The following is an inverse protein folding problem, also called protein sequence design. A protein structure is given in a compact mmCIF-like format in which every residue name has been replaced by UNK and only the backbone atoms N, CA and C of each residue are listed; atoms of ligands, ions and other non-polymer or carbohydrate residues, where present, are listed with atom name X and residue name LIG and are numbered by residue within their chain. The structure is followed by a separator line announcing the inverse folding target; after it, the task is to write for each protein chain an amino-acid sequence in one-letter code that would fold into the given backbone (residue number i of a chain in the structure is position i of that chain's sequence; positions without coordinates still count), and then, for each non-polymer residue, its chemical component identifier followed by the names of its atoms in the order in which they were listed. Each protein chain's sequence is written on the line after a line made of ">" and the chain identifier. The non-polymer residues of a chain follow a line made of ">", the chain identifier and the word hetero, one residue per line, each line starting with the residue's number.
data_IF_018019714646
#
_entry.id   IF_018019714646
#
_cell.length_a   1.000
_cell.length_b   1.000
_cell.length_c   1.000
_cell.angle_alpha   90.00
_cell.angle_beta   90.00
_cell.angle_gamma   90.00
#
_symmetry.space_group_name_H-M   'P 1'
#
loop_
_entity.id
_entity.type
_entity.pdbx_description
1 polymer ?
#
# COMPACT_ATOMS: atom_id res chain seq x y z
N UNK A 1 -0.57 30.22 -13.33
CA UNK A 1 0.92 30.70 -13.58
C UNK A 1 1.68 28.58 -13.72
N UNK A 2 2.39 28.69 -14.35
CA UNK A 2 2.76 27.29 -14.09
C UNK A 2 2.60 26.15 -12.65
N UNK A 3 2.48 25.43 -12.28
CA UNK A 3 2.45 24.72 -11.41
C UNK A 3 4.05 24.65 -10.76
N UNK A 4 4.64 25.26 -10.08
CA UNK A 4 5.86 24.99 -9.21
C UNK A 4 5.84 24.07 -8.68
N UNK A 5 6.37 22.72 -8.77
CA UNK A 5 6.47 22.00 -8.03
C UNK A 5 8.04 22.69 -7.28
N UNK A 6 7.94 22.20 -5.27
CA UNK A 6 8.72 22.02 -4.98
C UNK A 6 9.77 21.43 -5.24
N UNK A 7 10.18 20.07 -5.69
CA UNK A 7 10.80 18.97 -6.59
C UNK A 7 11.05 18.26 -5.36
N UNK A 8 12.17 17.48 -5.52
CA UNK A 8 13.00 16.33 -4.82
C UNK A 8 14.24 16.34 -5.36
N UNK A 9 15.14 15.73 -4.55
CA UNK A 9 16.76 15.35 -4.82
C UNK A 9 16.76 14.55 -5.60
N UNK A 10 17.78 14.65 -6.50
CA UNK A 10 17.85 13.68 -8.20
C UNK A 10 17.93 12.15 -7.93
N UNK A 11 18.03 12.00 -6.55
CA UNK A 11 18.24 10.11 -6.39
C UNK A 11 16.58 9.66 -6.01
N UNK A 12 15.28 10.51 -5.88
CA UNK A 12 14.14 10.00 -5.32
C UNK A 12 13.33 10.25 -6.85
N UNK A 13 14.09 10.75 -7.78
CA UNK A 13 13.45 10.94 -9.08
C UNK A 13 13.11 9.51 -10.14
N UNK A 14 11.70 9.58 -10.01
CA UNK A 14 10.82 8.08 -10.84
C UNK A 14 10.82 8.79 -12.25
N UNK A 15 10.68 7.60 -13.11
CA UNK A 15 10.99 6.95 -14.68
C UNK A 15 10.33 6.62 -15.34
N UNK A 16 9.97 6.59 -16.39
CA UNK A 16 9.07 5.96 -17.43
C UNK A 16 9.89 5.77 -18.52
N UNK A 17 9.91 4.57 -19.02
CA UNK A 17 10.33 3.90 -20.59
C UNK A 17 9.31 3.22 -21.59
N UNK A 18 10.00 3.24 -22.54
CA UNK A 18 10.19 2.03 -23.17
C UNK A 18 11.18 1.55 -24.21
N UNK A 19 11.74 0.10 -23.66
CA UNK A 19 12.41 -0.77 -24.32
C UNK A 19 11.70 -1.83 -25.52
N UNK A 20 12.65 -1.88 -26.72
CA UNK A 20 11.83 -2.91 -27.69
C UNK A 20 13.25 -4.43 -27.08
N UNK A 21 12.60 -5.45 -27.00
CA UNK A 21 13.08 -7.02 -26.40
C UNK A 21 12.64 -7.46 -27.50
N UNK A 22 13.91 -8.15 -28.39
CA UNK A 22 13.08 -8.68 -29.56
C UNK A 22 11.60 -8.24 -30.73
N UNK A 23 10.76 -8.96 -31.04
CA UNK A 23 9.44 -8.40 -31.17
C UNK A 23 8.73 -8.31 -30.27
N UNK A 24 8.77 -7.45 -28.68
CA UNK A 24 7.79 -6.92 -27.89
C UNK A 24 8.78 -5.54 -27.69
N UNK A 25 7.69 -4.85 -26.99
CA UNK A 25 8.05 -3.86 -26.35
C UNK A 25 7.59 -3.88 -24.79
N UNK A 26 8.59 -3.27 -24.02
CA UNK A 26 8.36 -3.25 -22.50
C UNK A 26 8.73 -2.30 -22.06
N UNK A 27 7.53 -1.86 -20.95
CA UNK A 27 7.08 -0.23 -20.46
C UNK A 27 8.10 -0.91 -19.28
N UNK A 28 9.11 0.18 -19.11
CA UNK A 28 9.63 0.06 -17.79
C UNK A 28 9.42 1.24 -17.10
N UNK A 29 9.07 1.37 -15.04
CA UNK A 29 8.63 2.09 -14.02
C UNK A 29 9.22 1.93 -13.20
N UNK A 30 10.22 3.06 -12.77
CA UNK A 30 11.00 3.53 -11.50
C UNK A 30 10.17 4.28 -10.80
N UNK A 31 10.08 3.94 -9.59
CA UNK A 31 8.75 4.70 -9.08
C UNK A 31 9.38 5.41 -8.39
N UNK A 32 8.89 6.63 -7.74
CA UNK A 32 9.03 7.80 -6.72
C UNK A 32 9.30 7.31 -5.40
N UNK A 33 10.44 7.64 -5.06
CA UNK A 33 11.11 7.21 -3.35
C UNK A 33 11.37 8.21 -2.73
N UNK A 34 10.93 8.48 -0.99
CA UNK A 34 11.74 9.68 0.21
C UNK A 34 13.21 9.23 0.29
N UNK A 35 13.61 9.07 0.92
CA UNK A 35 15.02 9.11 1.81
C UNK A 35 14.63 7.58 2.26
N UNK A 36 13.10 7.64 3.35
CA UNK A 36 12.70 6.44 4.46
C UNK A 36 13.09 5.24 3.45
N UNK A 37 13.96 4.19 3.66
CA UNK A 37 14.50 2.79 3.47
C UNK A 37 13.00 2.12 3.39
N UNK A 38 12.62 1.18 2.16
CA UNK A 38 12.20 0.36 1.83
C UNK A 38 10.31 0.50 1.90
N UNK A 39 9.83 1.70 2.21
CA UNK A 39 8.62 2.03 2.62
C UNK A 39 8.21 1.81 0.95
N UNK A 40 8.74 2.27 0.39
CA UNK A 40 8.48 2.50 -1.39
C UNK A 40 7.95 0.64 -1.67
N UNK A 41 8.56 -0.24 -1.54
CA UNK A 41 8.28 -1.72 -1.44
C UNK A 41 6.50 -2.09 -1.44
N UNK A 42 6.03 -1.28 -0.39
CA UNK A 42 4.22 -1.61 -0.63
C UNK A 42 4.01 -0.87 -1.43
N UNK A 43 4.81 0.81 -1.92
CA UNK A 43 3.88 1.00 -3.03
C UNK A 43 4.11 0.58 -4.59
N UNK A 44 5.14 -0.11 -4.72
CA UNK A 44 5.28 -0.51 -6.10
C UNK A 44 4.55 -2.21 -6.09
N UNK A 45 4.38 -2.40 -5.16
CA UNK A 45 3.43 -3.51 -5.13
C UNK A 45 2.23 -3.03 -5.53
N UNK A 46 1.99 -1.98 -5.21
CA UNK A 46 0.30 -1.67 -4.79
C UNK A 46 0.13 -0.91 -6.61
N UNK A 47 0.89 -0.18 -6.91
CA UNK A 47 1.20 -0.17 -8.28
C UNK A 47 1.00 -1.42 -9.39
N UNK A 48 2.21 -2.51 -9.04
CA UNK A 48 1.86 -3.22 -9.98
C UNK A 48 0.63 -3.73 -10.06
N UNK A 49 0.52 -4.54 -8.84
CA UNK A 49 -1.50 -4.64 -8.72
C UNK A 49 -2.40 -3.98 -9.11
N UNK A 50 -2.45 -2.46 -8.83
CA UNK A 50 -3.37 -1.97 -10.05
C UNK A 50 -3.03 -1.95 -12.07
N UNK A 51 -1.70 -2.22 -12.30
CA UNK A 51 -1.46 -2.64 -13.56
C UNK A 51 -2.32 -3.90 -13.84
N UNK A 52 -1.82 -4.64 -12.69
CA UNK A 52 -2.46 -6.41 -13.07
C UNK A 52 -4.24 -5.97 -13.17
N UNK A 53 -4.75 -5.46 -12.58
CA UNK A 53 -5.84 -5.92 -11.96
C UNK A 53 -6.99 -4.89 -13.06
N UNK A 54 -5.95 -3.88 -13.92
CA UNK A 54 -6.40 -3.35 -15.09
C UNK A 54 -6.21 -3.86 -16.10
N UNK A 55 -5.25 -5.02 -16.22
CA UNK A 55 -4.96 -5.63 -17.36
C UNK A 55 -6.32 -6.41 -17.74
N UNK A 56 -6.72 -6.87 -18.90
CA UNK A 56 -7.59 -7.54 -19.50
C UNK A 56 -6.76 -9.07 -19.57
N UNK A 57 -5.83 -9.51 -19.04
CA UNK A 57 -4.99 -10.45 -19.33
C UNK A 57 -4.67 -11.12 -18.29
N UNK A 58 -5.15 -12.54 -17.96
CA UNK A 58 -5.44 -13.40 -16.84
C UNK A 58 -3.89 -13.86 -16.25
N UNK A 59 -2.73 -13.51 -17.32
CA UNK A 59 -1.51 -14.19 -16.98
C UNK A 59 -1.11 -12.93 -16.30
N UNK A 60 -0.34 -13.46 -15.08
CA UNK A 60 0.02 -13.02 -13.68
C UNK A 60 1.26 -12.16 -14.21
N UNK A 61 2.18 -13.16 -15.05
CA UNK A 61 3.27 -12.43 -15.47
C UNK A 61 3.36 -11.23 -16.79
N UNK A 62 2.09 -10.87 -17.00
CA UNK A 62 2.22 -9.56 -18.27
C UNK A 62 2.97 -8.24 -17.19
N UNK A 63 2.89 -8.33 -15.67
CA UNK A 63 3.70 -7.33 -14.74
C UNK A 63 4.37 -7.94 -14.29
N UNK A 64 5.72 -7.38 -13.59
CA UNK A 64 6.82 -8.02 -13.12
C UNK A 64 6.66 -7.04 -11.80
N UNK A 65 6.96 -6.91 -10.58
CA UNK A 65 7.64 -5.92 -9.43
C UNK A 65 8.86 -6.35 -9.59
N UNK A 66 9.92 -5.28 -9.48
CA UNK A 66 10.91 -5.78 -8.66
C UNK A 66 11.70 -4.58 -7.84
N UNK A 67 12.10 -5.15 -6.45
CA UNK A 67 12.41 -4.37 -5.38
C UNK A 67 13.92 -4.39 -5.32
N UNK A 68 14.45 -3.40 -5.04
CA UNK A 68 15.66 -3.79 -4.48
C UNK A 68 16.31 -2.85 -3.54
N UNK A 69 17.28 -3.65 -2.74
CA UNK A 69 17.26 -3.22 -1.07
C UNK A 69 18.79 -3.19 -0.86
N UNK A 70 19.13 -2.63 0.11
CA UNK A 70 20.40 -2.51 1.17
C UNK A 70 20.02 -3.33 1.97
N UNK A 71 21.47 -4.32 2.24
CA UNK A 71 21.81 -5.61 3.05
C UNK A 71 21.45 -4.90 4.49
N UNK A 72 21.73 -3.89 4.94
CA UNK A 72 20.64 -3.07 6.67
C UNK A 72 19.55 -3.29 6.57
N UNK A 73 19.10 -2.22 5.32
CA UNK A 73 17.81 -2.02 5.84
C UNK A 73 16.55 -3.09 5.34
N UNK A 74 16.79 -4.26 4.66
CA UNK A 74 16.29 -5.31 4.27
C UNK A 74 15.88 -6.05 5.43
N UNK A 75 16.63 -5.80 6.56
CA UNK A 75 16.78 -7.07 7.79
C UNK A 75 15.87 -5.89 8.55
N UNK A 76 15.98 -5.18 8.39
CA UNK A 76 15.60 -3.89 10.08
C UNK A 76 14.52 -2.99 9.49
N UNK A 77 13.83 -2.82 8.75
CA UNK A 77 12.59 -2.18 8.16
C UNK A 77 11.44 -3.17 8.60
N UNK A 78 10.96 -2.80 9.63
CA UNK A 78 9.73 -3.40 9.77
C UNK A 78 8.53 -3.67 8.38
N UNK A 79 8.72 -2.53 7.67
CA UNK A 79 7.52 -2.38 6.22
C UNK A 79 8.00 -3.83 5.49
N UNK A 80 9.37 -4.27 5.77
CA UNK A 80 9.76 -5.43 4.19
C UNK A 80 9.31 -6.35 5.41
N UNK A 81 8.80 -6.73 6.58
CA UNK A 81 8.51 -8.16 7.12
C UNK A 81 6.69 -7.76 6.64
N UNK A 82 5.50 -7.07 6.82
CA UNK A 82 4.93 -6.66 6.63
C UNK A 82 4.28 -6.67 4.84
N UNK A 83 5.36 -6.35 4.33
CA UNK A 83 4.96 -6.76 2.98
C UNK A 83 5.35 -7.80 2.51
N UNK A 84 5.90 -8.96 2.99
CA UNK A 84 6.12 -10.39 2.89
C UNK A 84 5.07 -10.73 3.18
N UNK A 85 5.14 -10.32 4.48
CA UNK A 85 3.12 -10.89 4.92
C UNK A 85 2.04 -11.24 3.53
N UNK A 86 2.20 -9.51 3.00
CA UNK A 86 1.07 -8.94 2.32
C UNK A 86 1.10 -10.54 0.86
N UNK A 87 2.31 -10.47 0.65
CA UNK A 87 3.19 -11.39 -0.47
C UNK A 87 1.93 -12.12 -1.39
N UNK A 88 1.16 -12.72 -0.27
CA UNK A 88 0.74 -14.25 -0.93
C UNK A 88 -1.25 -13.97 -0.77
N UNK A 89 -1.13 -12.84 0.54
CA UNK A 89 -2.98 -12.75 0.42
C UNK A 89 -3.75 -12.21 -1.08
N UNK A 90 -4.77 -12.16 -0.76
CA UNK A 90 -5.51 -12.30 -2.10
C UNK A 90 -6.15 -10.20 -2.57
N UNK A 91 -5.89 -9.63 -1.15
CA UNK A 91 -5.77 -8.47 -1.81
C UNK A 91 -4.56 -7.93 -2.34
N UNK A 92 -3.24 -8.35 -2.07
CA UNK A 92 -2.31 -7.98 -2.56
C UNK A 92 -1.37 -8.56 -3.06
N UNK A 93 -1.28 -9.94 -3.28
CA UNK A 93 -0.33 -10.58 -3.62
C UNK A 93 -0.53 -9.60 -5.35
N UNK A 94 0.67 -10.10 -6.16
CA UNK A 94 1.31 -9.02 -7.83
C UNK A 94 1.93 -10.35 -8.32
N UNK A 95 1.59 -11.86 -7.85
CA UNK A 95 2.06 -12.88 -8.68
C UNK A 95 3.88 -12.97 -8.30
N UNK A 96 4.21 -12.88 -7.26
CA UNK A 96 5.36 -12.96 -6.86
C UNK A 96 6.78 -11.46 -6.99
N UNK A 97 7.36 -10.79 -6.66
CA UNK A 97 7.99 -10.31 -6.56
C UNK A 97 9.63 -10.29 -6.79
N UNK A 98 10.53 -9.99 -7.90
CA UNK A 98 12.17 -10.15 -7.81
C UNK A 98 12.65 -9.39 -6.68
N UNK A 99 13.11 -10.11 -5.83
CA UNK A 99 13.70 -8.80 -4.93
C UNK A 99 15.34 -8.58 -4.90
N UNK A 100 15.86 -7.92 -5.31
CA UNK A 100 17.38 -7.65 -5.05
C UNK A 100 18.40 -6.96 -4.20
N UNK A 101 19.55 -7.95 -3.12
CA UNK A 101 19.52 -6.89 -2.08
C UNK A 101 21.33 -6.67 -2.61
N UNK A 102 21.45 -5.25 -2.90
CA UNK A 102 22.54 -5.03 -3.11
C UNK A 102 23.53 -4.98 -1.64
N UNK A 103 24.18 -5.76 -1.28
CA UNK A 103 24.77 -6.54 0.18
C UNK A 103 26.27 -6.01 0.08
N UNK A 104 26.22 -4.72 0.08
CA UNK A 104 27.95 -3.90 0.31
C UNK A 104 28.14 -4.15 1.28
N UNK A 105 28.10 -5.11 2.60
CA UNK A 105 28.22 -5.47 3.67
C UNK A 105 28.86 -4.37 5.05
N UNK A 106 28.08 -3.34 4.68
CA UNK A 106 27.93 -2.36 5.49
C UNK A 106 26.89 -1.31 5.52
N UNK A 107 26.03 -1.43 6.86
CA UNK A 107 24.93 -0.37 6.98
C UNK A 107 25.19 0.58 8.05
N UNK A 108 25.51 2.20 6.68
CA UNK A 108 25.99 3.43 7.39
C UNK A 108 27.47 3.26 8.20
N UNK A 109 27.48 2.82 9.60
CA UNK A 109 29.23 2.51 10.01
C UNK A 109 28.82 0.99 10.93
N UNK A 110 27.48 0.83 10.44
CA UNK A 110 27.49 -0.59 11.22
C UNK A 110 27.81 -1.89 10.45
N UNK A 111 28.21 -2.78 11.12
CA UNK A 111 29.20 -3.78 10.64
C UNK A 111 27.91 -4.85 10.33
N UNK A 112 27.95 -6.22 9.69
CA UNK A 112 27.31 -7.09 9.57
C UNK A 112 26.81 -7.63 10.82
N UNK A 113 27.98 -7.50 12.07
CA UNK A 113 27.47 -8.48 13.28
C UNK A 113 26.36 -7.81 14.18
N UNK A 114 26.67 -6.56 14.06
CA UNK A 114 24.92 -5.27 14.42
C UNK A 114 24.13 -5.21 13.96
N UNK A 115 24.60 -5.36 12.61
CA UNK A 115 23.36 -5.06 11.60
C UNK A 115 22.17 -6.31 11.79
N UNK A 116 22.26 -7.65 12.18
CA UNK A 116 21.58 -8.48 11.93
C UNK A 116 22.18 -9.67 13.32
N UNK A 117 20.62 -10.15 13.60
CA UNK A 117 20.60 -11.09 14.50
C UNK A 117 21.13 -12.50 13.38
N UNK A 118 21.28 -12.92 12.64
CA UNK A 118 21.54 -13.63 11.96
C UNK A 118 22.15 -13.95 10.66
N UNK A 119 22.62 -14.69 10.04
CA UNK A 119 23.74 -14.97 8.89
C UNK A 119 23.42 -13.84 7.89
N UNK A 120 22.18 -14.21 7.08
CA UNK A 120 22.25 -13.12 5.52
C UNK A 120 21.04 -12.43 5.65
N UNK A 121 21.18 -11.02 5.17
CA UNK A 121 20.23 -10.44 5.24
C UNK A 121 19.28 -10.28 4.64
N UNK A 122 19.39 -11.57 3.80
CA UNK A 122 18.18 -12.37 2.96
C UNK A 122 17.47 -13.45 3.88
N UNK A 123 17.72 -13.24 5.24
CA UNK A 123 17.09 -14.68 5.94
C UNK A 123 15.76 -14.11 6.53
N UNK A 124 15.04 -12.44 6.04
CA UNK A 124 13.78 -12.12 6.12
C UNK A 124 12.76 -13.31 5.60
N UNK A 125 13.48 -13.61 3.95
CA UNK A 125 12.81 -13.98 3.19
C UNK A 125 12.06 -15.34 3.33
N UNK A 126 12.55 -16.33 4.59
CA UNK A 126 12.39 -17.44 5.15
C UNK A 126 11.16 -17.26 5.94
N UNK A 127 10.68 -16.00 6.19
CA UNK A 127 9.65 -15.91 6.33
C UNK A 127 8.42 -16.32 5.92
N UNK A 128 8.38 -16.05 4.71
CA UNK A 128 7.45 -16.75 3.07
C UNK A 128 7.82 -17.93 2.16
N UNK A 129 9.26 -18.55 3.34
CA UNK A 129 9.79 -19.53 2.35
C UNK A 129 9.92 -19.39 1.07
N UNK A 130 10.74 -18.00 0.69
CA UNK A 130 11.17 -17.94 -0.23
C UNK A 130 12.30 -18.28 -0.88
N UNK A 131 13.14 -18.63 -2.15
CA UNK A 131 14.02 -19.15 -1.85
C UNK A 131 15.29 -17.54 -2.45
N UNK A 132 16.47 -17.99 -2.02
CA UNK A 132 17.13 -17.26 -1.72
C UNK A 132 18.67 -17.61 -3.25
N UNK A 133 18.59 -16.86 -3.82
CA UNK A 133 20.66 -16.78 -4.40
C UNK A 133 21.63 -16.08 -4.11
N UNK A 134 22.29 -16.60 -3.46
CA UNK A 134 23.30 -15.99 -3.48
C UNK A 134 24.82 -15.78 -3.89
N UNK A 135 25.25 -14.64 -4.76
CA UNK A 135 26.30 -14.51 -5.67
C UNK A 135 27.01 -13.24 -5.10
N UNK A 136 28.50 -13.72 -5.69
CA UNK A 136 29.48 -12.94 -5.89
C UNK A 136 29.23 -12.06 -6.67
N UNK A 137 29.06 -10.41 -6.89
CA UNK A 137 29.40 -9.78 -7.88
C UNK A 137 30.49 -9.51 -8.85
N UNK A 138 31.18 -10.10 -8.52
CA UNK A 138 32.79 -10.27 -9.23
C UNK A 138 32.49 -11.46 -10.05
N UNK A 139 31.82 -11.73 -10.07
CA UNK A 139 31.35 -13.06 -11.17
C UNK A 139 29.66 -12.65 -12.08
N UNK A 140 30.06 -11.99 -12.85
CA UNK A 140 28.52 -11.35 -13.86
C UNK A 140 27.99 -12.34 -14.36
N UNK A 141 28.68 -13.40 -15.12
CA UNK A 141 27.79 -14.35 -15.60
C UNK A 141 27.12 -15.04 -14.54
N UNK A 142 27.50 -15.27 -13.39
CA UNK A 142 26.94 -16.05 -12.46
C UNK A 142 25.62 -15.15 -11.85
N UNK A 143 25.44 -14.01 -11.91
CA UNK A 143 24.93 -12.87 -11.41
C UNK A 143 23.54 -12.99 -12.46
N UNK A 144 24.30 -12.99 -13.84
CA UNK A 144 23.29 -13.01 -14.89
C UNK A 144 22.30 -14.68 -15.21
N UNK A 145 23.10 -15.70 -14.46
CA UNK A 145 22.88 -16.80 -14.45
C UNK A 145 21.16 -16.80 -13.31
N UNK A 146 22.14 -16.05 -12.30
CA UNK A 146 20.73 -16.24 -11.11
C UNK A 146 19.69 -15.41 -11.13
N UNK A 147 19.63 -14.30 -11.94
CA UNK A 147 18.63 -13.68 -12.34
C UNK A 147 17.82 -14.30 -13.44
N UNK A 148 18.34 -15.18 -14.41
CA UNK A 148 17.24 -16.07 -15.36
C UNK A 148 16.61 -16.98 -14.07
N UNK A 149 17.14 -17.85 -13.29
CA UNK A 149 16.78 -18.67 -12.60
C UNK A 149 15.56 -18.57 -11.37
N UNK A 150 16.10 -17.33 -10.66
CA UNK A 150 15.05 -16.08 -10.42
C UNK A 150 13.65 -16.01 -10.88
N UNK A 151 13.62 -15.53 -12.17
CA UNK A 151 12.89 -15.06 -13.47
C UNK A 151 11.91 -16.07 -13.36
N UNK A 152 12.97 -17.10 -14.01
CA UNK A 152 12.02 -18.74 -14.14
C UNK A 152 11.27 -19.05 -12.72
N UNK A 153 11.61 -19.22 -11.92
CA UNK A 153 11.30 -19.16 -10.24
C UNK A 153 9.86 -18.92 -10.40
N UNK A 154 10.28 -17.55 -10.66
CA UNK A 154 9.03 -16.56 -10.30
C UNK A 154 8.10 -16.69 -11.30
N UNK A 155 7.95 -16.85 -12.26
CA UNK A 155 6.87 -17.01 -13.47
C UNK A 155 6.53 -18.36 -13.36
N UNK A 156 7.25 -19.48 -12.99
CA UNK A 156 6.77 -20.57 -12.40
C UNK A 156 5.45 -21.04 -11.64
N UNK A 157 6.25 -20.18 -10.53
CA UNK A 157 5.50 -20.49 -9.36
C UNK A 157 4.89 -19.08 -8.35
N UNK A 158 4.63 -17.89 -8.59
CA UNK A 158 3.96 -17.03 -8.15
C UNK A 158 4.66 -16.54 -7.28
N UNK A 159 5.66 -16.57 -6.59
CA UNK A 159 6.31 -16.10 -5.47
C UNK A 159 7.30 -15.61 -5.61
N UNK A 160 7.41 -14.89 -4.25
CA UNK A 160 8.45 -13.83 -3.88
C UNK A 160 10.22 -15.04 -3.79
N UNK A 161 10.91 -14.43 -4.98
CA UNK A 161 12.40 -15.11 -4.61
C UNK A 161 13.46 -13.58 -4.66
N UNK A 162 14.48 -13.98 -4.16
CA UNK A 162 15.73 -13.34 -3.82
C UNK A 162 16.94 -13.50 -4.12
N UNK A 163 17.39 -12.25 -4.88
CA UNK A 163 19.10 -12.85 -5.07
C UNK A 163 19.84 -11.55 -4.08
N UNK A 164 20.52 -12.21 -3.58
CA UNK A 164 21.72 -11.59 -2.69
C UNK A 164 22.96 -11.32 -3.21
N UNK A 165 23.45 -9.98 -3.60
CA UNK A 165 24.63 -9.59 -4.55
C UNK A 165 25.52 -9.16 -3.95
N UNK A 166 26.20 -9.66 -2.91
CA UNK A 166 27.39 -9.76 -2.29
C UNK A 166 28.62 -8.93 -3.20
N UNK A 167 28.79 -7.65 -2.70
CA UNK A 167 29.76 -6.69 -3.16
C UNK A 167 30.18 -5.68 -1.73
N UNK A 168 30.74 -4.53 -2.34
CA UNK A 168 31.21 -3.66 -1.38
C UNK A 168 31.28 -2.49 -1.18
N UNK A 169 30.53 -1.45 -0.34
CA UNK A 169 30.53 -0.28 -0.33
C UNK A 169 32.08 0.70 -0.19
N UNK A 170 32.07 1.94 -0.90
CA UNK A 170 33.03 2.64 -1.32
C UNK A 170 33.05 4.13 -0.07
N UNK A 171 32.17 4.57 0.11
CA UNK A 171 31.79 5.81 0.75
C UNK A 171 30.48 5.45 2.19
N UNK A 172 30.36 6.41 2.83
CA UNK A 172 29.20 6.99 4.23
C UNK A 172 28.22 7.09 4.18
N UNK A 173 27.34 7.62 5.23
CA UNK A 173 25.66 7.43 4.90
C UNK A 173 25.05 8.44 6.20
N UNK A 174 25.46 8.93 7.45
CA UNK A 174 24.10 9.89 8.87
C UNK A 174 23.43 9.58 9.72
N UNK A 175 23.28 10.20 10.37
CA UNK A 175 22.87 10.12 12.03
C UNK A 175 21.27 10.44 12.91
N UNK A 176 20.92 9.70 13.18
CA UNK A 176 20.03 9.38 14.64
C UNK A 176 18.95 11.00 15.41
N UNK A 177 17.60 9.88 15.98
CA UNK A 177 16.81 10.52 17.50
C UNK A 177 15.47 9.32 17.33
N UNK A 178 14.74 9.84 18.83
CA UNK A 178 13.07 9.89 18.85
C UNK A 178 12.58 9.21 19.75
N UNK A 179 11.52 8.11 20.26
CA UNK A 179 10.06 8.78 20.53
C UNK A 179 9.06 7.55 21.73
N UNK A 180 8.19 7.93 22.22
CA UNK A 180 6.53 7.08 22.48
C UNK A 180 5.98 6.83 24.07
N UNK A 181 5.38 6.42 24.58
CA UNK A 181 3.86 6.40 24.50
C UNK A 181 2.85 6.65 25.68
N UNK A 182 1.52 6.40 26.18
CA UNK A 182 1.04 5.24 26.18
C UNK A 182 -1.03 5.76 26.62
N UNK A 183 -1.61 4.75 27.69
CA UNK A 183 -3.03 4.90 27.32
C UNK A 183 -4.00 4.10 29.01
N UNK A 184 -5.31 4.17 29.07
CA UNK A 184 -6.33 2.87 28.02
C UNK A 184 -7.95 3.83 28.17
N UNK A 185 -8.66 2.87 28.25
CA UNK A 185 -10.15 2.52 27.43
C UNK A 185 -11.33 1.98 28.23
N UNK A 186 -12.77 2.29 27.78
CA UNK A 186 -13.56 1.75 27.68
C UNK A 186 -15.44 2.17 26.83
N UNK A 187 -15.94 1.11 26.70
CA UNK A 187 -17.31 1.07 25.54
C UNK A 187 -18.97 1.29 25.90
N UNK A 188 -20.19 1.46 25.39
CA UNK A 188 -21.09 0.99 24.79
C UNK A 188 -22.12 1.25 23.80
N UNK A 189 -23.08 0.38 23.49
CA UNK A 189 -24.23 0.98 22.53
C UNK A 189 -25.48 -0.03 22.33
N UNK A 190 -26.60 0.75 22.48
CA UNK A 190 -27.86 0.03 21.06
C UNK A 190 -28.59 0.92 20.17
N UNK A 191 -30.24 0.31 19.75
CA UNK A 191 -30.33 0.85 18.22
C UNK A 191 -32.06 1.11 18.91
N UNK A 192 -32.56 1.48 17.90
CA UNK A 192 -33.94 1.80 17.07
C UNK A 192 -33.90 1.83 15.78
N UNK A 193 -35.50 2.05 15.20
CA UNK A 193 -35.60 2.27 13.55
C UNK A 193 -34.83 3.87 13.33
N UNK A 194 -34.62 4.37 12.03
CA UNK A 194 -33.93 5.09 11.91
C UNK A 194 -34.39 5.59 10.42
N UNK A 195 -33.75 6.79 10.48
CA UNK A 195 -33.56 7.26 8.69
C UNK A 195 -32.03 6.27 8.25
N UNK A 196 -31.61 6.58 6.93
CA UNK A 196 -30.72 6.56 6.15
C UNK A 196 -29.32 6.21 7.27
N UNK A 197 -29.25 5.53 8.49
CA UNK A 197 -27.54 5.52 8.74
C UNK A 197 -26.40 5.72 7.50
N UNK A 198 -25.14 5.81 8.88
CA UNK A 198 -23.86 5.97 8.08
C UNK A 198 -23.94 4.63 7.18
N UNK A 199 -23.99 3.31 7.43
CA UNK A 199 -23.90 2.30 6.73
C UNK A 199 -24.56 2.01 5.25
N UNK A 200 -25.80 2.77 5.21
CA UNK A 200 -26.99 2.34 4.41
C UNK A 200 -26.37 3.24 3.81
N UNK A 201 -26.27 4.72 3.88
CA UNK A 201 -25.56 5.70 3.01
C UNK A 201 -23.98 5.22 2.46
N UNK A 202 -23.70 4.48 3.23
CA UNK A 202 -22.23 4.03 2.49
C UNK A 202 -22.02 3.32 1.42
N UNK A 203 -23.28 2.24 1.59
CA UNK A 203 -23.85 1.10 0.62
C UNK A 203 -24.53 1.51 -0.40
N UNK A 204 -25.26 2.60 -0.22
CA UNK A 204 -26.10 3.12 -1.31
C UNK A 204 -25.22 3.98 -2.18
N UNK A 205 -24.02 4.91 -1.71
CA UNK A 205 -22.70 5.59 -2.37
C UNK A 205 -22.12 4.20 -2.96
N UNK A 206 -21.73 3.31 -3.21
CA UNK A 206 -21.30 1.81 -3.65
C UNK A 206 -22.39 1.54 -4.96
N UNK A 207 -23.51 1.37 -4.43
CA UNK A 207 -24.15 0.65 -5.45
C UNK A 207 -24.33 1.61 -6.30
N UNK A 208 -24.47 2.91 -6.32
CA UNK A 208 -24.40 4.14 -7.34
C UNK A 208 -22.92 4.48 -7.98
N UNK A 209 -21.73 3.75 -7.61
CA UNK A 209 -20.79 4.16 -8.25
C UNK A 209 -20.35 2.79 -8.94
N UNK A 210 -20.92 2.09 -8.65
CA UNK A 210 -20.91 0.39 -9.67
C UNK A 210 -22.17 0.42 -10.79
N UNK A 211 -23.32 1.23 -10.63
CA UNK A 211 -24.25 1.85 -11.40
C UNK A 211 -23.42 2.85 -12.89
N UNK A 212 -22.64 3.38 -12.16
CA UNK A 212 -21.86 4.42 -13.14
C UNK A 212 -20.66 4.07 -13.50
N UNK A 213 -20.56 2.64 -13.41
CA UNK A 213 -19.31 1.48 -14.23
C UNK A 213 -18.18 2.46 -13.34
N UNK A 214 -18.33 2.91 -12.35
CA UNK A 214 -16.75 3.25 -11.33
C UNK A 214 -16.46 1.98 -10.00
N UNK A 215 -15.26 1.67 -10.72
CA UNK A 215 -14.83 0.33 -9.66
C UNK A 215 -14.60 0.60 -7.77
N UNK A 216 -14.77 -0.18 -7.41
CA UNK A 216 -14.56 0.29 -5.73
C UNK A 216 -13.43 -0.67 -5.04
N UNK A 217 -12.23 -0.08 -4.78
CA UNK A 217 -11.54 -1.01 -3.63
C UNK A 217 -11.50 -0.63 -2.23
N UNK A 218 -12.08 -0.90 -1.69
CA UNK A 218 -11.92 -1.08 0.59
C UNK A 218 -11.24 -1.43 0.77
N UNK A 219 -10.26 -1.72 1.72
CA UNK A 219 -9.19 -2.17 2.08
C UNK A 219 -9.05 -1.66 3.78
N UNK A 220 -9.08 -2.28 5.03
CA UNK A 220 -8.26 -2.22 6.08
C UNK A 220 -8.39 -3.52 7.06
N UNK A 221 -8.52 -3.00 7.97
CA UNK A 221 -9.01 -4.57 8.93
C UNK A 221 -9.79 -4.25 9.58
N UNK A 222 -10.54 -5.37 9.37
CA UNK A 222 -12.11 -5.85 9.19
C UNK A 222 -13.27 -5.49 8.48
N UNK A 223 -13.05 -4.13 7.94
CA UNK A 223 -13.50 -3.65 6.82
C UNK A 223 -14.88 -4.34 5.87
N UNK A 224 -14.78 -5.78 5.89
CA UNK A 224 -15.24 -6.19 5.28
C UNK A 224 -17.05 -6.53 6.31
N UNK A 225 -16.96 -6.49 7.43
CA UNK A 225 -17.84 -6.14 8.23
C UNK A 225 -18.28 -4.63 8.74
N UNK A 226 -16.87 -4.00 8.89
CA UNK A 226 -16.87 -2.67 9.80
C UNK A 226 -16.29 -3.26 11.25
N UNK A 227 -15.23 -2.39 11.54
CA UNK A 227 -14.47 -2.42 13.05
C UNK A 227 -16.12 -2.27 14.25
N UNK A 228 -17.20 -1.16 13.92
CA UNK A 228 -18.37 -0.90 14.16
C UNK A 228 -19.79 -1.42 13.83
N UNK A 229 -19.59 -2.85 13.67
CA UNK A 229 -20.86 -3.55 13.07
C UNK A 229 -21.65 -2.71 12.01
N UNK A 230 -21.24 -2.08 11.76
CA UNK A 230 -21.90 -1.00 10.65
C UNK A 230 -22.00 -1.12 8.78
N UNK A 231 -21.18 -1.76 8.30
CA UNK A 231 -21.18 -2.02 7.07
C UNK A 231 -21.88 -3.43 6.26
N UNK A 232 -21.18 -4.49 7.00
CA UNK A 232 -22.01 -5.61 6.49
C UNK A 232 -21.58 -6.01 4.86
N UNK A 233 -20.53 -5.24 3.75
CA UNK A 233 -20.17 -5.43 2.72
C UNK A 233 -19.86 -6.99 2.23
N UNK A 234 -19.96 -7.54 3.45
CA UNK A 234 -19.92 -9.67 3.07
C UNK A 234 -20.65 -10.16 3.78
N UNK A 235 -21.04 -11.15 3.68
CA UNK A 235 -22.27 -11.43 4.61
C UNK A 235 -22.01 -13.04 4.25
N UNK A 236 -22.17 -14.02 5.21
CA UNK A 236 -21.33 -15.07 5.63
C UNK A 236 -22.32 -16.51 6.23
N UNK A 237 -22.58 -17.17 5.53
CA UNK A 237 -24.02 -18.38 5.33
C UNK A 237 -23.23 -18.93 6.63
N UNK A 238 -24.23 -18.97 8.16
CA UNK A 238 -24.02 -19.44 9.23
C UNK A 238 -24.03 -21.29 9.26
N UNK A 239 -24.48 -21.98 7.89
CA UNK A 239 -24.52 -23.40 7.73
C UNK A 239 -23.01 -24.04 7.22
N UNK A 240 -22.41 -23.16 6.53
CA UNK A 240 -21.03 -23.04 5.92
C UNK A 240 -20.10 -22.44 5.88
N UNK A 241 -19.88 -21.38 6.21
CA UNK A 241 -19.42 -20.33 5.97
C UNK A 241 -19.24 -19.97 4.64
N UNK A 242 -20.00 -19.95 3.22
CA UNK A 242 -20.00 -19.09 2.10
C UNK A 242 -20.39 -17.82 2.16
N UNK A 243 -19.53 -16.65 2.19
CA UNK A 243 -19.49 -15.67 1.58
C UNK A 243 -20.27 -15.74 0.45
N UNK A 244 -20.85 -13.85 0.57
CA UNK A 244 -21.44 -13.72 -0.62
C UNK A 244 -21.68 -12.06 -0.14
N UNK A 245 -21.56 -11.55 -1.14
CA UNK A 245 -21.10 -9.63 -1.51
C UNK A 245 -22.36 -9.46 -1.77
N UNK A 246 -23.65 -8.88 -1.46
CA UNK A 246 -24.49 -7.93 -2.32
C UNK A 246 -24.78 -7.33 -3.08
N UNK A 247 -23.49 -5.99 -3.63
CA UNK A 247 -22.82 -5.42 -4.47
C UNK A 247 -22.87 -5.91 -5.53
N UNK A 248 -22.41 -7.27 -5.39
CA UNK A 248 -21.86 -8.61 -7.03
C UNK A 248 -23.13 -8.75 -7.69
N UNK A 249 -24.37 -8.06 -7.18
CA UNK A 249 -25.88 -8.32 -7.78
C UNK A 249 -26.55 -7.59 -8.44
N UNK A 250 -25.57 -6.61 -8.59
CA UNK A 250 -25.94 -5.29 -9.25
C UNK A 250 -25.49 -5.44 -10.84
N UNK A 251 -26.62 -5.87 -11.87
CA UNK A 251 -26.63 -5.82 -13.43
C UNK A 251 -25.86 -4.95 -13.78
N UNK A 252 -25.72 -5.19 -15.20
CA UNK A 252 -25.00 -4.47 -15.96
C UNK A 252 -23.75 -3.66 -15.71
N UNK A 253 -23.24 -3.91 -14.63
CA UNK A 253 -22.07 -2.98 -14.35
C UNK A 253 -20.41 -3.81 -14.70
N UNK A 254 -19.52 -2.90 -15.54
CA UNK A 254 -17.87 -3.87 -15.97
C UNK A 254 -17.43 -3.42 -14.65
N UNK A 255 -17.95 -2.47 -13.74
CA UNK A 255 -16.76 -2.28 -12.46
C UNK A 255 -16.64 -3.42 -11.81
N UNK A 256 -15.63 -3.14 -10.54
CA UNK A 256 -15.94 -4.51 -10.14
C UNK A 256 -15.61 -3.73 -8.56
N UNK A 257 -16.55 -4.43 -7.75
CA UNK A 257 -16.17 -4.17 -6.03
C UNK A 257 -15.63 -4.86 -5.42
N UNK A 258 -14.49 -4.49 -4.88
CA UNK A 258 -13.62 -5.31 -4.45
C UNK A 258 -13.29 -4.52 -2.61
N UNK A 259 -13.89 -5.70 -1.34
CA UNK A 259 -13.28 -5.53 0.03
C UNK A 259 -12.93 -6.45 0.18
N UNK A 260 -11.75 -6.03 1.15
CA UNK A 260 -10.43 -6.65 1.64
C UNK A 260 -9.91 -6.77 2.73
N UNK A 261 -10.72 -7.10 4.20
CA UNK A 261 -9.55 -7.35 4.94
C UNK A 261 -8.19 -7.94 5.04
N UNK A 262 -7.43 -6.41 5.60
CA UNK A 262 -5.91 -6.42 5.48
C UNK A 262 -4.87 -8.00 6.34
N UNK A 263 -4.29 -7.84 6.15
CA UNK A 263 -3.74 -8.19 7.47
C UNK A 263 -3.24 -7.43 8.41
N UNK A 264 -2.74 -7.16 10.02
CA UNK A 264 -2.56 -6.12 11.04
C UNK A 264 -1.18 -5.72 10.16
N UNK A 265 -0.95 -4.32 9.87
CA UNK A 265 -0.50 -3.36 9.35
C UNK A 265 -0.73 -2.24 8.73
N UNK A 266 -0.47 -0.97 8.66
CA UNK A 266 -0.90 0.18 8.55
C UNK A 266 0.03 0.61 7.59
N UNK A 267 1.30 0.18 8.14
CA UNK A 267 2.71 1.04 7.28
C UNK A 267 2.55 0.61 5.76
N UNK A 268 2.25 -0.78 5.46
CA UNK A 268 3.02 -1.25 4.14
C UNK A 268 1.11 -1.45 3.77
N UNK A 269 0.12 -1.43 4.54
CA UNK A 269 -1.44 -1.74 3.91
C UNK A 269 -1.53 -0.07 3.04
N UNK A 270 -1.86 0.88 3.99
CA UNK A 270 -1.49 2.49 3.15
C UNK A 270 -0.52 2.72 2.43
N UNK A 271 0.98 2.28 1.97
CA UNK A 271 1.37 2.21 1.47
C UNK A 271 1.07 1.70 -0.20
N UNK A 272 0.74 -0.11 0.25
CA UNK A 272 -0.17 -0.50 -0.98
C UNK A 272 -1.27 0.53 -2.30
N UNK A 273 -1.81 1.15 -0.94
CA UNK A 273 -3.39 1.22 -1.04
C UNK A 273 -3.06 3.06 -2.04
N UNK A 274 -2.11 3.55 -1.51
CA UNK A 274 -0.97 4.85 -2.30
C UNK A 274 -0.70 4.55 -3.12
N UNK A 275 0.12 3.16 -3.52
CA UNK A 275 0.49 2.34 -4.66
C UNK A 275 -0.28 2.50 -5.88
N UNK A 276 -1.65 2.32 -5.27
CA UNK A 276 -2.69 1.50 -5.71
C UNK A 276 -3.58 2.47 -6.92
N UNK A 277 -3.67 3.49 -5.85
CA UNK A 277 -4.58 4.60 -6.17
C UNK A 277 -3.94 5.51 -7.37
N UNK A 278 -2.31 6.08 -7.20
CA UNK A 278 -1.71 7.05 -8.55
C UNK A 278 -1.80 6.26 -10.22
N UNK A 279 -2.18 4.84 -10.15
CA UNK A 279 -2.38 5.04 -11.54
C UNK A 279 -3.82 3.85 -11.98
N UNK A 280 -4.79 4.62 -11.17
CA UNK A 280 -6.04 4.54 -11.25
C UNK A 280 -6.80 5.29 -11.28
N UNK A 281 -8.16 5.54 -12.47
CA UNK A 281 -8.68 6.45 -12.78
C UNK A 281 -10.20 6.36 -12.46
N UNK A 282 -10.56 5.00 -12.60
CA UNK A 282 -11.69 4.14 -12.77
C UNK A 282 -12.33 3.36 -11.78
N UNK A 283 -11.87 3.60 -10.46
CA UNK A 283 -11.68 3.09 -9.30
C UNK A 283 -11.43 4.00 -8.29
N UNK A 284 -12.97 4.30 -7.13
CA UNK A 284 -12.46 4.60 -6.12
C UNK A 284 -11.53 3.70 -4.90
N UNK A 285 -10.74 4.36 -4.49
CA UNK A 285 -9.92 3.41 -3.68
C UNK A 285 -9.79 4.38 -1.90
N UNK A 286 -9.80 3.25 -1.09
CA UNK A 286 -10.40 3.89 0.44
C UNK A 286 -9.86 2.70 1.17
N UNK A 287 -8.77 3.23 2.16
CA UNK A 287 -8.21 2.98 3.13
C UNK A 287 -9.04 2.68 4.48
N UNK A 288 -9.28 2.13 5.39
CA UNK A 288 -9.95 2.38 6.51
C UNK A 288 -8.95 1.85 7.76
N UNK A 289 -8.55 2.97 8.63
CA UNK A 289 -7.80 2.08 9.86
C UNK A 289 -8.85 1.85 10.88
N UNK A 290 -8.80 0.62 11.60
CA UNK A 290 -9.72 0.15 12.23
C UNK A 290 -10.31 1.05 13.50
N UNK A 291 -9.11 2.07 13.84
CA UNK A 291 -9.62 3.43 14.51
C UNK A 291 -8.69 4.24 13.92
N UNK A 292 -8.81 5.34 13.80
CA UNK A 292 -8.01 6.69 13.00
C UNK A 292 -6.63 6.60 14.32
N UNK A 293 -6.63 6.95 15.27
CA UNK A 293 -5.66 6.83 15.78
C UNK A 293 -4.57 6.19 15.92
N UNK A 294 -4.68 4.61 15.24
CA UNK A 294 -3.53 4.12 14.72
C UNK A 294 -2.80 4.12 13.31
N UNK A 295 -3.33 5.50 12.53
CA UNK A 295 -2.83 5.77 11.09
C UNK A 295 -1.73 6.73 11.56
N UNK A 296 -1.41 6.54 12.98
CA UNK A 296 0.08 7.03 13.36
C UNK A 296 1.46 5.64 12.89
N UNK A 297 0.70 4.54 12.83
CA UNK A 297 1.76 3.18 12.10
C UNK A 297 2.46 3.66 10.63
N UNK A 298 1.07 4.24 9.92
CA UNK A 298 1.73 4.72 8.44
C UNK A 298 2.30 5.94 8.52
N UNK A 299 2.72 6.98 9.46
CA UNK A 299 3.41 8.57 9.22
C UNK A 299 4.07 8.25 8.18
N UNK A 300 4.61 7.43 7.95
CA UNK A 300 6.08 7.69 7.00
C UNK A 300 5.22 8.00 5.04
N UNK A 301 3.74 7.18 5.18
CA UNK A 301 3.02 6.81 4.06
C UNK A 301 2.69 8.43 3.62
N UNK A 302 2.15 8.81 5.14
CA UNK A 302 1.56 10.20 5.03
C UNK A 302 2.13 11.41 4.74
N UNK A 303 3.07 11.21 5.58
CA UNK A 303 4.25 12.65 5.37
C UNK A 303 4.64 12.86 4.01
N UNK A 304 5.58 11.73 3.77
CA UNK A 304 6.17 11.18 2.19
C UNK A 304 5.71 11.14 1.29
N UNK A 305 4.66 10.69 1.03
CA UNK A 305 4.03 10.33 0.01
C UNK A 305 1.95 10.96 -0.42
N UNK A 306 1.22 10.72 0.70
CA UNK A 306 -0.11 11.31 0.31
C UNK A 306 0.00 12.75 0.57
N UNK A 307 1.08 13.45 1.93
CA UNK A 307 0.79 15.04 1.79
C UNK A 307 1.46 15.87 1.20
N UNK A 308 2.86 14.98 0.26
CA UNK A 308 4.06 15.46 -0.03
C UNK A 308 4.34 15.18 -1.96
N UNK A 309 3.96 14.29 -2.36
CA UNK A 309 4.00 13.59 -3.80
C UNK A 309 4.07 14.18 -4.60
N UNK A 310 2.84 14.94 -4.33
CA UNK A 310 1.74 16.13 -5.71
C UNK A 310 3.31 16.97 -5.51
N UNK A 311 3.98 17.88 -4.56
CA UNK A 311 4.85 19.29 -4.27
C UNK A 311 6.19 18.31 -4.59
N UNK A 312 6.23 17.17 -4.10
CA UNK A 312 7.68 16.12 -4.76
C UNK A 312 8.23 16.07 -5.99
N UNK A 313 6.85 15.25 -6.31
CA UNK A 313 7.10 14.83 -7.69
C UNK A 313 5.97 14.84 -8.83
N UNK A 314 4.98 15.45 -8.55
CA UNK A 314 3.79 15.81 -9.65
C UNK A 314 2.68 14.56 -9.25
N UNK A 315 2.91 13.65 -8.53
CA UNK A 315 2.17 12.14 -8.20
C UNK A 315 0.98 12.62 -7.81
N UNK A 316 -0.23 12.84 -8.31
CA UNK A 316 -1.61 13.33 -7.66
C UNK A 316 -2.26 11.80 -7.82
N UNK A 317 -3.10 11.38 -6.16
CA UNK A 317 -3.49 10.11 -5.87
C UNK A 317 -5.15 10.61 -5.20
N UNK A 318 -5.71 9.53 -5.91
CA UNK A 318 -7.11 9.61 -5.56
C UNK A 318 -7.76 9.32 -4.12
N UNK A 319 -6.98 8.25 -3.34
CA UNK A 319 -7.05 7.75 -2.34
C UNK A 319 -7.60 8.83 -0.70
N UNK A 320 -8.66 7.53 -0.15
CA UNK A 320 -9.84 8.46 0.80
C UNK A 320 -9.01 7.62 1.79
N UNK A 321 -8.71 8.15 2.87
CA UNK A 321 -8.56 7.52 4.32
C UNK A 321 -9.48 7.44 4.97
N UNK A 322 -9.98 6.53 5.74
CA UNK A 322 -11.07 6.41 7.20
C UNK A 322 -10.47 6.32 7.89
N UNK A 323 -10.84 7.57 8.73
CA UNK A 323 -10.15 7.57 10.14
C UNK A 323 -11.49 7.28 11.35
N UNK A 324 -11.67 6.71 11.91
CA UNK A 324 -12.69 6.41 12.82
C UNK A 324 -12.71 7.65 14.22
N UNK A 325 -12.93 8.34 14.50
CA UNK A 325 -12.55 9.34 15.37
C UNK A 325 -13.79 10.32 16.31
N UNK A 326 -13.93 10.04 17.28
CA UNK A 326 -14.78 10.38 18.65
C UNK A 326 -14.61 10.66 19.62
N UNK A 327 -14.49 11.70 20.62
CA UNK A 327 -14.22 11.52 22.09
C UNK A 327 -15.40 11.28 22.93
N UNK A 328 -15.94 9.42 22.76
CA UNK A 328 -16.62 8.69 23.46
C UNK A 328 -16.16 7.43 24.68
N UNK A 329 -15.53 9.06 25.43
CA UNK A 329 -14.75 7.49 26.88
C UNK A 329 -13.89 6.44 26.52
N UNK A 330 -13.98 5.65 24.99
CA UNK A 330 -12.89 4.78 24.67
C UNK A 330 -11.54 5.09 25.40
N UNK A 331 -11.04 6.22 25.70
CA UNK A 331 -9.33 5.95 26.01
C UNK A 331 -8.62 6.99 24.91
N UNK A 332 -7.41 6.85 25.37
CA UNK A 332 -6.19 8.21 24.29
C UNK A 332 -6.01 7.13 23.07
N UNK A 333 -6.26 5.84 22.54
CA UNK A 333 -6.18 5.26 21.10
C UNK A 333 -7.57 4.77 20.66
N UNK A 334 -8.49 5.18 20.89
CA UNK A 334 -9.74 5.11 20.36
C UNK A 334 -10.34 6.53 20.61
N UNK A 335 -10.25 7.27 20.51
CA UNK A 335 -10.71 8.95 20.24
C UNK A 335 -10.30 9.52 19.58
N UNK A 336 -8.86 9.92 18.70
CA UNK A 336 -8.24 10.91 18.30
C UNK A 336 -7.29 9.66 16.99
N UNK A 337 -8.27 10.58 15.64
CA UNK A 337 -7.41 10.66 14.33
C UNK A 337 -6.28 11.57 14.21
N UNK A 338 -5.97 11.92 15.35
CA UNK A 338 -4.95 13.47 15.33
C UNK A 338 -4.99 14.22 14.28
N UNK A 339 -6.26 15.07 14.17
CA UNK A 339 -6.68 15.76 13.47
C UNK A 339 -6.03 17.47 13.05
N UNK A 340 -5.47 17.69 14.61
CA UNK A 340 -4.69 18.65 14.27
C UNK A 340 -3.02 18.65 13.22
N UNK A 341 -2.59 17.40 13.00
CA UNK A 341 -1.49 16.84 12.79
C UNK A 341 -1.81 16.82 11.12
N UNK A 342 -2.79 16.16 10.80
CA UNK A 342 -3.44 16.68 9.21
C UNK A 342 -3.51 18.01 8.49
N UNK A 343 -4.47 18.52 9.60
CA UNK A 343 -4.11 20.51 9.36
C UNK A 343 -2.84 21.13 9.56
N UNK A 344 -1.83 20.38 10.34
CA UNK A 344 -0.52 20.82 10.52
C UNK A 344 0.14 20.67 8.62
N UNK A 345 -0.47 19.58 8.07
CA UNK A 345 0.14 19.12 6.82
C UNK A 345 -0.64 19.62 5.39
N UNK A 346 -1.87 20.53 5.77
CA UNK A 346 -2.31 21.38 4.68
C UNK A 346 -1.67 22.32 4.43
N UNK A 347 -0.86 22.21 3.02
CA UNK A 347 -0.34 23.01 2.25
C UNK A 347 -0.91 23.04 0.30
N UNK A 348 -1.46 24.26 -0.59
CA UNK A 348 -1.06 24.21 -1.29
C UNK A 348 -2.04 23.37 -2.00
N UNK A 349 -3.18 22.75 -1.30
CA UNK A 349 -4.53 21.60 -1.55
C UNK A 349 -3.65 20.49 -1.85
N UNK A 350 -3.39 20.31 -1.26
CA UNK A 350 -2.14 18.78 -1.09
C UNK A 350 -3.37 17.19 -0.57
N UNK A 351 -3.86 18.12 0.74
CA UNK A 351 -5.08 16.73 0.67
C UNK A 351 -6.70 18.01 0.85
N UNK A 352 -7.51 16.99 0.81
CA UNK A 352 -9.18 17.83 1.53
C UNK A 352 -9.42 17.02 2.77
N UNK A 353 -9.19 16.97 3.55
CA UNK A 353 -9.57 17.04 5.34
C UNK A 353 -11.43 17.31 5.01
N UNK A 354 -12.06 16.08 5.90
CA UNK A 354 -13.40 16.25 5.97
C UNK A 354 -13.83 16.14 6.92
N UNK A 355 -15.03 16.63 7.84
CA UNK A 355 -15.69 15.65 8.78
C UNK A 355 -17.11 15.56 8.74
N UNK A 356 -17.35 15.01 7.79
CA UNK A 356 -18.96 14.81 7.61
C UNK A 356 -20.54 14.57 9.18
N UNK A 357 -20.87 15.76 9.43
CA UNK A 357 -21.68 15.55 10.87
C UNK A 357 -23.59 14.63 10.23
N UNK A 358 -23.46 14.23 8.74
CA UNK A 358 -24.56 13.17 8.48
C UNK A 358 -24.26 12.41 7.39
N UNK A 359 -25.00 11.17 7.06
CA UNK A 359 -24.42 9.79 6.51
C UNK A 359 -25.16 10.35 4.71
N UNK A 360 -25.85 11.48 4.18
CA UNK A 360 -25.85 12.13 3.24
C UNK A 360 -24.92 12.92 2.50
N UNK A 361 -23.96 13.62 3.67
CA UNK A 361 -22.56 14.20 3.65
C UNK A 361 -21.56 12.95 2.91
N UNK A 362 -21.08 12.22 3.69
CA UNK A 362 -20.62 10.93 3.33
C UNK A 362 -20.85 10.58 1.99
N UNK A 363 -22.09 10.21 1.20
CA UNK A 363 -22.66 9.94 0.34
C UNK A 363 -22.26 10.68 -0.66
N UNK A 364 -22.42 12.15 -0.48
CA UNK A 364 -21.89 13.24 -1.46
C UNK A 364 -20.38 13.30 -1.54
N UNK A 365 -19.25 13.28 -0.83
CA UNK A 365 -18.26 13.65 -0.26
C UNK A 365 -17.34 12.16 -1.28
N UNK A 366 -18.22 11.04 -0.87
CA UNK A 366 -17.27 9.90 -1.71
C UNK A 366 -17.76 9.61 -3.47
N UNK A 367 -18.71 10.13 -4.06
CA UNK A 367 -19.33 10.87 -5.18
C UNK A 367 -18.53 11.87 -5.91
N UNK A 368 -18.40 12.62 -5.01
CA UNK A 368 -17.11 13.84 -5.33
C UNK A 368 -15.89 12.93 -5.91
N UNK A 369 -15.12 12.67 -4.85
CA UNK A 369 -13.54 11.69 -5.10
C UNK A 369 -13.99 10.90 -5.86
N UNK A 370 -15.10 9.89 -6.26
CA UNK A 370 -14.71 9.01 -7.81
C UNK A 370 -15.37 9.65 -8.27
N UNK A 371 -15.90 10.81 -8.92
CA UNK A 371 -16.02 11.59 -10.31
C UNK A 371 -15.25 12.58 -10.27
N UNK A 372 -13.48 12.53 -9.51
CA UNK A 372 -12.73 13.83 -9.77
C UNK A 372 -11.98 12.97 -10.19
N UNK A 373 -11.75 13.47 -11.57
CA UNK A 373 -10.94 12.96 -12.64
C UNK A 373 -9.60 13.63 -12.22
N UNK A 374 -8.14 12.55 -11.48
CA UNK A 374 -7.17 13.07 -11.53
C UNK A 374 -6.17 13.13 -13.03
N UNK A 375 -6.00 13.79 -13.98
CA UNK A 375 -5.68 13.55 -15.14
C UNK A 375 -3.91 13.45 -14.75
N UNK A 376 -3.61 12.08 -15.38
CA UNK A 376 -2.04 11.58 -14.99
C UNK A 376 -1.70 11.35 -16.80
#
# INVERSE_FOLDING_TARGET
>A
MPEVYSGDVKYHQGFISKIKVKNKTVKLLLAFNPSHLEVVNPVVMGITRAQLDKSNIQDKNCVLSVTVHGDASIIAQGVIQETLNMSRTQAHQVGGTLRIVVNNQIGFTTDIQDARSTRYCTDIAKMIQSPILHVNSDHPCAAIFATRLALDFRNKFYRDVFIDLVCYRRYGHNEADEPRVTQPIINEMMQEKRSFDWGAAEMLCYATLINDNISIRLSGEDVARGTFFHRHAVVYNQKNNISHIPMHSIQNSLSKFCVWNTTLSEEASLAFEYGYSININDTLVIWEAQFGDFANGAQIVIDQFITSGEQKWGQKSSLVMFLPHGHEGQGPEHSSARLERYLQLCAQNNIQICIPSTPAQMYHLLRRQAKFKINC
#
